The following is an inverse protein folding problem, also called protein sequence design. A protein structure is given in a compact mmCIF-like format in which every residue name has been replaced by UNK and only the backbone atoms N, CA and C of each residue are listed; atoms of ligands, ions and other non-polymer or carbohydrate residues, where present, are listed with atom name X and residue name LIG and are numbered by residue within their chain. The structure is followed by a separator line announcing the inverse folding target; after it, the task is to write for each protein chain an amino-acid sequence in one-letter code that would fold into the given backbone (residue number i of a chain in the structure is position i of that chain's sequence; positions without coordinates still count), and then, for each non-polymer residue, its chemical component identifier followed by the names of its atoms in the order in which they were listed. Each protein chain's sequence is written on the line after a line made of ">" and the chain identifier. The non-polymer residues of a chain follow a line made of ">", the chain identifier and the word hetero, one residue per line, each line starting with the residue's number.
data_IF_694777823478
#
_entry.id   IF_694777823478
#
_cell.length_a   1.000
_cell.length_b   1.000
_cell.length_c   1.000
_cell.angle_alpha   90.00
_cell.angle_beta   90.00
_cell.angle_gamma   90.00
#
_symmetry.space_group_name_H-M   'P 1'
#
loop_
_entity.id
_entity.type
_entity.pdbx_description
1 polymer ?
#
# COMPACT_ATOMS: atom_id res chain seq x y z
N UNK A 1 -0.17 -19.70 -0.81
CA UNK A 1 1.16 -18.93 -0.19
C UNK A 1 1.64 -18.19 -0.92
N UNK A 2 0.96 -17.65 -2.29
CA UNK A 2 2.00 -16.64 -3.43
C UNK A 2 1.41 -15.15 -3.19
N UNK A 3 0.00 -14.55 -2.53
CA UNK A 3 -0.05 -13.66 -2.71
C UNK A 3 0.97 -12.82 -1.94
N UNK A 4 1.21 -12.81 -0.87
CA UNK A 4 2.13 -11.88 0.65
C UNK A 4 3.48 -11.70 -0.20
N UNK A 5 4.07 -12.75 -0.66
CA UNK A 5 5.52 -12.72 -1.62
C UNK A 5 5.41 -11.77 -2.56
N UNK A 6 3.91 -11.06 -3.48
CA UNK A 6 3.88 -10.64 -5.04
C UNK A 6 3.57 -9.17 -4.13
N UNK A 7 3.12 -9.36 -2.82
CA UNK A 7 2.36 -8.30 -2.49
C UNK A 7 3.75 -6.75 -2.05
N UNK A 8 4.60 -7.86 -1.37
CA UNK A 8 6.07 -6.94 -0.38
C UNK A 8 6.74 -6.48 -1.61
N UNK A 9 6.73 -7.47 -3.20
CA UNK A 9 8.18 -7.11 -4.11
C UNK A 9 8.01 -5.53 -4.24
N UNK A 10 6.59 -5.24 -4.65
CA UNK A 10 6.84 -4.08 -5.22
C UNK A 10 6.76 -2.20 -4.75
N UNK A 11 7.18 -2.41 -3.49
CA UNK A 11 7.74 -1.04 -2.68
C UNK A 11 8.54 -0.29 -2.66
N UNK A 12 9.84 -0.92 -3.36
CA UNK A 12 11.17 -0.06 -3.91
C UNK A 12 11.53 0.51 -4.95
N UNK A 13 10.44 1.26 -5.25
CA UNK A 13 11.31 1.94 -6.60
C UNK A 13 11.38 3.31 -5.87
N UNK A 14 12.67 3.81 -5.19
CA UNK A 14 13.45 4.69 -4.61
C UNK A 14 13.77 5.46 -6.47
N UNK A 15 12.89 6.94 -6.39
CA UNK A 15 13.31 7.38 -7.99
C UNK A 15 14.62 8.12 -7.77
N UNK A 16 15.53 7.47 -8.25
CA UNK A 16 16.89 8.17 -8.73
C UNK A 16 17.09 9.72 -8.75
N UNK A 17 15.98 9.97 -9.42
CA UNK A 17 16.15 11.24 -9.74
C UNK A 17 15.96 12.40 -9.00
N UNK A 18 15.24 11.94 -7.80
CA UNK A 18 14.92 13.23 -6.72
C UNK A 18 16.15 13.71 -5.80
N UNK A 19 17.48 13.10 -5.84
CA UNK A 19 18.60 12.95 -4.96
C UNK A 19 19.54 14.16 -5.56
N UNK A 20 19.44 14.26 -6.99
CA UNK A 20 20.26 15.31 -7.61
C UNK A 20 19.45 16.90 -8.19
N UNK A 21 18.08 17.17 -7.64
CA UNK A 21 17.50 18.33 -7.60
C UNK A 21 17.52 19.08 -5.99
N UNK A 22 16.79 18.06 -4.90
CA UNK A 22 17.17 18.71 -3.53
C UNK A 22 18.68 19.20 -2.90
N UNK A 23 19.61 18.59 -3.13
CA UNK A 23 21.07 19.06 -2.90
C UNK A 23 21.60 20.91 -3.92
N UNK A 24 20.40 20.97 -5.18
CA UNK A 24 21.21 21.73 -5.72
C UNK A 24 20.51 22.80 -5.79
N UNK A 25 19.39 23.23 -4.84
CA UNK A 25 18.61 24.08 -4.23
C UNK A 25 19.18 24.90 -3.48
N UNK A 26 19.47 24.65 -2.38
CA UNK A 26 20.24 25.28 -1.54
C UNK A 26 21.52 26.34 -1.74
N UNK A 27 20.90 27.53 -1.51
CA UNK A 27 21.63 28.63 -1.65
C UNK A 27 23.03 28.50 -1.18
N UNK A 28 24.13 28.32 -1.77
CA UNK A 28 25.02 28.31 -1.38
C UNK A 28 26.09 28.94 -0.10
N UNK A 29 26.28 28.74 0.72
CA UNK A 29 26.48 29.85 2.18
C UNK A 29 27.88 30.29 1.42
N UNK A 30 28.75 29.47 0.58
CA UNK A 30 29.66 29.38 -0.01
C UNK A 30 29.88 30.79 -0.47
N UNK A 31 28.58 31.69 -0.92
CA UNK A 31 28.66 33.42 -1.29
C UNK A 31 29.46 34.08 -0.35
N UNK A 32 29.38 34.27 0.40
CA UNK A 32 30.02 34.51 1.79
C UNK A 32 31.40 35.05 1.72
N UNK A 33 32.41 33.85 1.09
CA UNK A 33 33.36 34.01 0.46
C UNK A 33 33.78 34.77 -0.58
N UNK A 34 32.79 34.67 -1.38
CA UNK A 34 32.57 35.71 -3.16
C UNK A 34 32.65 37.33 -2.40
N UNK A 35 32.04 37.69 -1.87
CA UNK A 35 31.42 39.15 -1.10
C UNK A 35 32.78 39.40 -0.65
N UNK A 36 33.78 38.86 0.63
CA UNK A 36 35.04 39.80 0.72
C UNK A 36 35.86 40.21 -0.26
N UNK A 37 35.73 39.75 -2.00
CA UNK A 37 36.80 39.96 -2.87
C UNK A 37 36.16 41.57 -3.00
N UNK A 38 34.92 41.82 -2.92
CA UNK A 38 34.99 43.14 -3.53
C UNK A 38 35.30 44.52 -2.57
N UNK A 39 35.95 44.41 -1.43
CA UNK A 39 36.09 44.98 -0.32
C UNK A 39 37.34 45.92 0.14
N UNK A 40 38.17 45.18 -0.77
CA UNK A 40 39.96 45.89 -1.18
C UNK A 40 40.45 46.87 -1.32
N UNK A 41 39.32 48.42 -0.94
CA UNK A 41 39.69 49.74 -1.49
C UNK A 41 39.83 50.34 -0.08
N UNK A 42 40.99 50.53 0.87
CA UNK A 42 41.45 51.92 2.02
C UNK A 42 40.39 51.96 2.86
N UNK A 43 40.72 51.68 4.15
CA UNK A 43 39.96 52.20 4.94
C UNK A 43 41.47 51.62 5.97
N UNK A 44 41.81 53.06 7.45
CA UNK A 44 42.75 53.26 7.80
C UNK A 44 42.89 51.53 9.25
N UNK A 45 43.94 51.38 9.72
CA UNK A 45 43.73 50.57 10.98
C UNK A 45 43.01 51.27 12.26
N UNK A 46 41.73 51.05 12.64
CA UNK A 46 41.42 50.78 14.23
C UNK A 46 41.14 49.29 15.03
N UNK A 47 41.67 49.57 15.91
CA UNK A 47 41.26 48.07 16.61
C UNK A 47 40.83 47.27 16.53
N UNK A 48 39.62 46.40 16.04
CA UNK A 48 38.77 45.84 15.75
C UNK A 48 38.92 44.49 17.08
N UNK A 49 37.94 45.04 18.30
CA UNK A 49 38.05 44.03 19.42
C UNK A 49 37.46 42.78 18.77
N UNK A 50 38.06 41.55 18.99
CA UNK A 50 37.53 40.63 18.56
C UNK A 50 36.08 40.23 18.67
N UNK A 51 34.83 39.87 17.98
CA UNK A 51 34.00 39.87 18.43
C UNK A 51 33.93 38.21 18.08
N UNK A 52 33.17 37.62 19.01
CA UNK A 52 33.38 35.88 18.72
C UNK A 52 32.22 35.76 17.43
N UNK A 53 32.69 35.11 16.71
CA UNK A 53 32.23 34.15 15.46
C UNK A 53 30.70 34.03 15.61
N UNK A 54 29.80 34.63 14.53
CA UNK A 54 28.21 34.64 14.47
C UNK A 54 27.94 33.30 13.64
N UNK A 55 27.14 32.53 14.73
CA UNK A 55 26.98 31.05 13.92
C UNK A 55 26.31 31.54 12.79
N UNK A 56 27.41 30.50 12.04
CA UNK A 56 27.31 30.62 10.44
C UNK A 56 28.44 31.51 9.89
N UNK A 57 29.49 31.51 10.37
CA UNK A 57 30.82 32.60 10.03
C UNK A 57 32.17 31.70 9.77
N UNK A 58 32.96 31.97 9.04
CA UNK A 58 34.18 31.08 9.40
C UNK A 58 34.93 32.64 10.00
N UNK A 59 35.73 31.66 10.73
CA UNK A 59 36.97 32.83 11.48
C UNK A 59 37.76 33.21 10.33
N UNK A 60 38.76 34.30 10.55
CA UNK A 60 40.06 35.05 9.44
C UNK A 60 41.07 33.64 9.54
N UNK A 61 41.25 32.73 10.72
CA UNK A 61 41.58 31.88 10.31
C UNK A 61 41.28 30.44 9.62
N UNK A 62 40.43 30.09 9.93
CA UNK A 62 39.67 29.35 9.06
C UNK A 62 39.32 29.63 7.52
N UNK A 63 39.30 31.03 7.37
CA UNK A 63 38.63 31.40 6.06
C UNK A 63 40.19 31.13 5.29
N UNK A 64 41.57 31.40 6.10
CA UNK A 64 42.46 31.36 5.10
C UNK A 64 42.80 29.90 5.23
N UNK A 65 42.31 28.34 5.78
CA UNK A 65 42.81 27.31 5.82
C UNK A 65 41.79 26.78 4.79
N UNK A 66 40.58 27.19 4.68
CA UNK A 66 39.70 26.54 3.76
C UNK A 66 40.06 27.13 2.19
N UNK A 67 40.55 28.56 1.88
CA UNK A 67 40.85 28.94 0.66
C UNK A 67 41.30 28.12 -0.58
N UNK A 68 42.75 27.73 -0.17
CA UNK A 68 42.77 26.68 -1.07
C UNK A 68 42.37 26.02 -1.63
N UNK A 69 41.70 24.99 -0.30
CA UNK A 69 40.47 24.26 -1.24
C UNK A 69 39.28 24.51 -1.87
N UNK A 70 39.07 25.67 -1.70
CA UNK A 70 37.46 26.28 -2.05
C UNK A 70 38.34 26.52 -3.57
N UNK A 71 39.06 27.85 -3.36
CA UNK A 71 40.14 27.41 -4.66
C UNK A 71 39.98 26.84 -5.77
N UNK A 72 40.79 25.08 -5.66
CA UNK A 72 40.62 24.50 -6.34
C UNK A 72 39.39 23.70 -6.87
N UNK A 73 38.58 23.36 -5.74
CA UNK A 73 36.94 23.04 -5.92
C UNK A 73 36.28 24.20 -6.81
N UNK A 74 36.38 25.10 -6.81
CA UNK A 74 35.36 26.12 -8.13
C UNK A 74 36.64 26.06 -9.01
N UNK A 75 37.88 25.55 -9.42
CA UNK A 75 38.88 25.88 -10.67
C UNK A 75 38.67 23.89 -11.59
N UNK A 76 38.03 23.60 -10.44
CA UNK A 76 37.26 22.16 -11.07
C UNK A 76 38.77 21.62 -10.87
N UNK A 77 39.53 22.06 -10.04
CA UNK A 77 41.23 20.84 -10.07
C UNK A 77 40.86 20.08 -8.94
N UNK A 78 40.24 19.01 -9.15
CA UNK A 78 40.09 17.79 -8.19
C UNK A 78 41.66 16.72 -7.81
N UNK A 79 42.52 17.09 -8.07
CA UNK A 79 43.79 17.06 -7.63
C UNK A 79 44.78 18.37 -7.20
N UNK A 80 44.45 19.54 -7.01
CA UNK A 80 44.58 20.44 -6.48
C UNK A 80 43.92 20.58 -5.09
N UNK A 81 42.31 20.49 -5.28
CA UNK A 81 41.31 19.96 -4.19
C UNK A 81 41.81 18.92 -2.93
N UNK A 82 42.32 17.77 -3.64
CA UNK A 82 42.84 16.81 -2.84
C UNK A 82 43.65 17.11 -1.98
N UNK A 83 44.82 17.70 -2.52
CA UNK A 83 45.77 17.89 -2.35
C UNK A 83 45.93 19.25 -0.79
N UNK A 84 44.81 19.93 -0.94
CA UNK A 84 44.37 21.07 0.09
C UNK A 84 43.63 20.81 0.98
N UNK A 85 43.16 19.40 0.67
CA UNK A 85 41.87 18.89 1.52
C UNK A 85 42.54 18.74 3.50
N UNK A 86 43.82 18.31 3.65
CA UNK A 86 44.46 17.68 4.96
C UNK A 86 44.11 18.92 5.23
N UNK A 87 44.98 20.15 5.03
CA UNK A 87 45.14 21.03 5.23
C UNK A 87 43.94 21.86 5.87
N UNK A 88 43.02 22.23 5.09
CA UNK A 88 41.84 22.49 5.01
C UNK A 88 40.88 21.89 6.47
N UNK A 89 41.02 20.70 6.24
CA UNK A 89 40.31 19.92 7.72
C UNK A 89 40.96 20.36 8.79
N UNK A 90 42.26 20.07 8.97
CA UNK A 90 43.24 20.77 10.00
C UNK A 90 42.69 21.98 10.58
N UNK A 91 43.11 23.20 9.85
CA UNK A 91 42.58 24.10 9.67
C UNK A 91 41.17 24.51 10.51
N UNK A 92 40.23 24.27 10.49
CA UNK A 92 38.61 24.28 10.90
C UNK A 92 38.93 23.47 12.25
N UNK A 93 38.36 24.77 13.19
CA UNK A 93 38.01 24.10 14.84
C UNK A 93 36.51 23.93 14.92
N UNK A 94 35.55 25.32 14.02
CA UNK A 94 34.35 25.59 14.36
C UNK A 94 33.38 24.15 13.78
N UNK A 95 32.48 23.73 14.06
CA UNK A 95 30.83 23.35 14.09
C UNK A 95 30.71 23.84 12.25
N UNK A 96 30.81 24.59 12.12
CA UNK A 96 30.21 25.05 10.62
C UNK A 96 31.42 25.65 9.98
N UNK A 97 32.84 25.72 10.09
CA UNK A 97 33.72 25.23 9.49
C UNK A 97 33.92 23.78 8.84
N UNK A 98 34.02 22.98 9.36
CA UNK A 98 33.71 21.29 9.55
C UNK A 98 32.47 20.86 8.67
N UNK A 99 31.65 21.63 8.78
CA UNK A 99 30.26 21.88 7.44
C UNK A 99 30.72 22.37 6.25
N UNK A 100 31.59 23.11 6.10
CA UNK A 100 31.70 23.86 4.85
C UNK A 100 32.96 22.77 4.89
N UNK A 101 33.87 22.59 5.20
CA UNK A 101 34.99 21.83 4.44
C UNK A 101 33.91 20.30 3.90
N UNK A 102 33.00 20.26 4.59
CA UNK A 102 31.95 18.86 4.29
C UNK A 102 31.49 19.34 2.45
N UNK A 103 30.80 20.19 2.54
CA UNK A 103 30.36 20.64 1.68
C UNK A 103 31.43 20.69 0.21
N UNK A 104 32.67 21.32 0.60
CA UNK A 104 33.50 21.16 -0.56
C UNK A 104 34.18 20.00 -0.87
N UNK A 105 34.23 18.93 0.53
CA UNK A 105 34.09 17.04 0.03
C UNK A 105 33.27 16.34 -0.64
N UNK A 106 31.98 17.25 -0.63
CA UNK A 106 30.95 16.63 -0.84
C UNK A 106 30.79 16.77 -2.79
N UNK A 107 31.32 18.67 -3.39
CA UNK A 107 31.79 19.06 -4.64
C UNK A 107 32.81 18.15 -5.09
N UNK A 108 33.99 18.02 -4.72
CA UNK A 108 34.98 16.87 -5.44
C UNK A 108 34.22 15.58 -5.34
N UNK A 109 33.20 15.37 -4.39
CA UNK A 109 32.63 13.59 -4.73
C UNK A 109 31.96 13.87 -6.35
N UNK A 110 30.95 14.62 -6.32
CA UNK A 110 30.16 14.95 -7.28
C UNK A 110 31.13 15.35 -8.79
N UNK A 111 32.33 16.33 -8.95
CA UNK A 111 32.85 16.26 -9.73
C UNK A 111 33.60 15.17 -10.29
N UNK A 112 33.85 14.45 -9.62
CA UNK A 112 34.56 13.09 -9.75
C UNK A 112 34.11 11.66 -9.60
N UNK A 113 32.50 11.98 -9.95
CA UNK A 113 31.17 10.98 -9.59
C UNK A 113 31.53 10.07 -8.66
N UNK A 114 32.63 10.26 -7.44
CA UNK A 114 32.85 9.24 -6.21
C UNK A 114 31.87 9.48 -5.40
N UNK A 115 30.83 8.21 -5.23
CA UNK A 115 29.67 8.00 -5.09
C UNK A 115 30.04 7.77 -3.12
N UNK A 116 31.39 7.15 -2.99
CA UNK A 116 32.38 7.31 -1.60
C UNK A 116 32.22 8.10 -0.74
N UNK A 117 33.11 8.75 -1.87
CA UNK A 117 33.27 10.64 -1.39
C UNK A 117 32.09 11.07 -0.82
N UNK A 118 30.91 11.36 -1.43
CA UNK A 118 29.76 12.09 -1.51
C UNK A 118 28.98 11.50 -0.50
N UNK A 119 28.99 10.17 0.06
CA UNK A 119 28.49 9.52 1.47
C UNK A 119 29.14 10.19 2.63
N UNK A 120 30.65 10.04 2.43
CA UNK A 120 31.36 10.42 3.58
C UNK A 120 31.46 12.05 3.92
N UNK A 121 31.41 12.82 2.50
CA UNK A 121 31.00 14.15 2.83
C UNK A 121 29.14 14.55 3.93
N UNK A 122 28.55 13.69 3.06
CA UNK A 122 27.18 13.96 3.66
C UNK A 122 27.05 13.75 5.41
N UNK A 123 28.12 12.47 5.71
CA UNK A 123 28.14 11.97 6.82
C UNK A 123 28.78 12.98 7.52
N UNK A 124 29.62 13.66 7.42
CA UNK A 124 30.60 14.72 7.86
C UNK A 124 30.67 15.75 8.19
N UNK A 125 29.19 16.18 7.31
CA UNK A 125 28.10 17.51 7.13
C UNK A 125 27.18 17.42 8.34
N UNK A 126 26.68 15.91 8.56
CA UNK A 126 25.61 15.94 9.96
C UNK A 126 26.59 15.70 11.09
N UNK A 127 27.71 15.24 11.03
CA UNK A 127 28.84 14.77 12.43
C UNK A 127 29.00 16.31 13.24
N UNK A 128 29.43 17.37 11.95
CA UNK A 128 29.72 18.59 11.93
C UNK A 128 29.19 19.17 13.20
N UNK A 129 27.98 19.28 13.34
CA UNK A 129 26.97 20.32 14.08
C UNK A 129 27.06 21.54 13.58
N UNK A 130 27.46 22.10 12.78
CA UNK A 130 27.28 23.33 12.31
C UNK A 130 26.32 22.84 10.97
N UNK A 131 25.39 22.29 10.79
CA UNK A 131 25.04 22.65 9.35
C UNK A 131 23.37 22.97 9.55
N UNK A 132 23.66 24.39 8.54
CA UNK A 132 21.62 25.29 9.09
C UNK A 132 20.69 23.85 8.92
N UNK A 133 19.73 24.51 10.18
CA UNK A 133 18.78 23.67 10.64
C UNK A 133 17.81 23.35 9.55
N UNK A 134 17.63 24.01 8.10
CA UNK A 134 16.84 24.43 7.05
C UNK A 134 17.77 22.91 6.46
N UNK A 135 19.20 22.97 6.46
CA UNK A 135 19.79 21.90 5.06
C UNK A 135 19.72 20.15 6.17
N UNK A 136 20.10 20.39 7.60
CA UNK A 136 19.77 19.16 7.98
C UNK A 136 18.92 17.82 7.57
N UNK A 137 17.63 18.14 6.77
CA UNK A 137 16.40 17.36 6.74
C UNK A 137 16.95 16.64 5.11
N UNK A 138 17.79 17.66 4.41
CA UNK A 138 17.98 17.47 2.93
C UNK A 138 19.45 16.07 2.89
N UNK A 139 20.23 16.78 4.35
CA UNK A 139 21.76 15.53 4.67
C UNK A 139 20.85 14.32 4.81
N UNK A 140 20.07 14.45 5.63
CA UNK A 140 19.81 12.84 6.77
C UNK A 140 19.16 12.45 5.26
N UNK A 141 17.91 12.93 4.56
CA UNK A 141 17.49 12.35 3.26
C UNK A 141 18.45 11.87 2.15
N UNK A 142 19.76 12.89 2.22
CA UNK A 142 20.71 12.05 1.17
C UNK A 142 21.39 10.96 2.21
N UNK A 143 21.58 10.91 3.26
CA UNK A 143 21.82 9.81 3.92
C UNK A 143 21.33 8.76 3.97
N UNK A 144 20.10 8.40 4.08
CA UNK A 144 18.97 7.67 3.92
C UNK A 144 18.72 7.04 2.85
N UNK A 145 19.44 7.66 1.42
CA UNK A 145 19.43 7.97 0.13
C UNK A 145 20.10 6.71 -0.37
N UNK A 146 21.41 6.64 -0.09
CA UNK A 146 23.13 6.01 -0.29
C UNK A 146 22.78 4.70 0.61
N UNK A 147 22.23 4.66 1.72
CA UNK A 147 21.94 3.82 3.09
C UNK A 147 20.36 2.57 1.96
N UNK A 148 19.87 3.31 1.69
CA UNK A 148 18.65 2.65 0.67
C UNK A 148 19.30 2.02 -0.60
N UNK A 149 20.06 2.54 -1.08
CA UNK A 149 20.63 2.10 -2.74
C UNK A 149 21.47 1.11 -2.22
N UNK A 150 22.39 1.08 -1.08
CA UNK A 150 23.20 0.03 -1.14
C UNK A 150 22.32 -0.92 -0.38
N UNK A 151 21.20 -1.68 0.06
CA UNK A 151 20.37 -2.35 0.59
C UNK A 151 20.94 -2.44 2.23
N UNK A 152 21.15 -1.38 2.55
CA UNK A 152 21.70 -1.55 4.34
C UNK A 152 20.64 -0.71 4.91
N UNK A 153 19.39 -1.54 4.63
CA UNK A 153 18.38 -0.72 5.75
C UNK A 153 18.41 -0.56 7.44
N UNK A 154 19.71 -0.87 7.81
CA UNK A 154 20.34 -0.98 9.31
C UNK A 154 20.86 0.60 9.25
N UNK A 155 21.22 1.10 8.54
CA UNK A 155 22.22 2.11 8.49
C UNK A 155 21.05 3.30 7.65
N UNK A 156 20.04 2.60 6.85
CA UNK A 156 18.86 3.64 6.64
C UNK A 156 17.81 4.61 7.69
N UNK A 157 17.38 3.39 8.72
CA UNK A 157 16.59 3.61 10.11
C UNK A 157 16.79 4.66 10.71
N UNK A 158 17.90 5.57 10.74
CA UNK A 158 18.30 6.01 12.35
C UNK A 158 17.92 7.72 11.32
N UNK A 159 18.75 8.18 10.04
CA UNK A 159 18.18 9.37 9.53
C UNK A 159 16.83 9.40 8.94
N UNK A 160 16.01 8.48 8.44
CA UNK A 160 14.67 8.51 8.17
C UNK A 160 13.84 8.51 9.66
N UNK A 161 13.74 7.89 11.11
CA UNK A 161 13.36 8.23 12.27
C UNK A 161 13.62 9.65 12.38
N UNK A 162 14.69 10.37 12.07
CA UNK A 162 15.19 11.36 12.89
C UNK A 162 13.98 12.64 11.49
N UNK A 163 13.79 11.78 10.57
CA UNK A 163 13.26 13.33 9.43
C UNK A 163 11.63 12.70 9.66
N UNK A 164 10.94 11.87 10.04
CA UNK A 164 10.08 11.95 10.74
C UNK A 164 9.70 12.39 12.05
N UNK A 165 10.59 12.99 12.75
CA UNK A 165 10.97 13.40 13.77
C UNK A 165 11.05 14.50 13.09
N UNK A 166 11.24 15.44 12.58
CA UNK A 166 11.58 16.74 12.06
C UNK A 166 9.90 17.24 11.37
N UNK A 167 9.48 16.21 10.77
CA UNK A 167 8.22 16.40 9.82
C UNK A 167 7.49 14.95 10.42
N UNK A 168 6.61 15.45 10.96
CA UNK A 168 5.51 14.26 12.04
C UNK A 168 4.31 13.94 10.88
N UNK A 169 4.52 14.74 10.53
CA UNK A 169 2.76 14.42 9.09
C UNK A 169 3.66 14.06 7.52
N UNK A 170 4.88 14.08 7.69
CA UNK A 170 5.05 13.41 5.93
C UNK A 170 4.96 12.06 5.87
N UNK A 171 3.82 11.69 4.81
CA UNK A 171 3.45 10.58 4.80
C UNK A 171 4.10 10.10 3.94
N UNK A 172 5.25 10.38 3.30
CA UNK A 172 6.28 10.06 2.11
C UNK A 172 7.24 9.10 3.64
N UNK A 173 8.06 9.87 4.59
CA UNK A 173 8.75 9.57 5.07
C UNK A 173 8.50 9.02 6.03
N UNK A 174 7.06 8.78 6.81
CA UNK A 174 6.52 7.72 7.29
C UNK A 174 6.29 6.07 6.66
N UNK A 175 6.17 6.08 5.29
CA UNK A 175 5.81 4.98 4.41
C UNK A 175 7.24 4.30 4.13
N UNK A 176 8.44 5.45 3.89
CA UNK A 176 9.88 4.96 3.95
C UNK A 176 10.62 3.90 5.42
N UNK A 177 10.05 4.60 6.04
CA UNK A 177 10.75 4.36 7.45
C UNK A 177 9.76 2.90 7.73
N UNK A 178 8.48 2.56 7.81
CA UNK A 178 7.90 1.90 7.43
C UNK A 178 8.60 0.84 7.01
N UNK A 179 9.09 1.06 5.58
CA UNK A 179 9.12 -0.44 4.86
C UNK A 179 10.30 -1.12 4.81
N UNK A 180 11.73 0.26 5.62
CA UNK A 180 12.68 0.14 6.25
C UNK A 180 12.53 -0.90 7.21
N UNK A 181 11.41 -0.35 8.44
CA UNK A 181 11.27 -1.52 9.10
C UNK A 181 10.84 -3.03 9.11
N UNK A 182 10.29 -3.05 7.82
CA UNK A 182 10.00 -4.28 7.18
C UNK A 182 11.23 -5.40 6.85
N UNK A 183 12.02 -4.30 5.80
CA UNK A 183 13.51 -5.59 5.97
C UNK A 183 14.09 -5.49 7.13
N UNK A 184 13.67 -4.82 8.07
CA UNK A 184 14.73 -5.24 9.33
C UNK A 184 13.77 -6.09 10.31
N UNK A 185 12.64 -6.72 9.59
CA UNK A 185 11.74 -7.51 10.01
C UNK A 185 11.11 -7.23 11.49
N UNK A 186 10.99 -5.81 11.52
CA UNK A 186 9.94 -4.82 12.29
C UNK A 186 8.90 -4.49 12.28
N UNK A 187 7.95 -5.76 11.72
CA UNK A 187 6.35 -5.70 11.71
C UNK A 187 5.58 -4.98 12.24
N UNK A 188 5.65 -4.75 13.38
CA UNK A 188 4.76 -4.53 14.72
C UNK A 188 4.63 -2.90 14.05
N UNK A 189 6.21 -2.72 14.22
CA UNK A 189 6.46 -1.08 14.34
C UNK A 189 5.93 -1.18 12.60
N UNK A 190 6.02 -1.05 12.00
CA UNK A 190 5.65 -0.82 10.40
C UNK A 190 4.47 -1.23 10.14
N UNK A 191 3.73 -2.07 10.46
CA UNK A 191 2.59 -1.43 10.70
C UNK A 191 1.49 0.00 11.37
N UNK A 192 2.46 -0.15 12.92
CA UNK A 192 1.85 1.09 13.56
C UNK A 192 2.38 2.45 12.20
N UNK A 193 2.98 2.71 11.43
CA UNK A 193 3.44 3.62 10.81
C UNK A 193 2.82 3.55 9.70
N UNK A 194 2.55 2.47 8.86
CA UNK A 194 1.86 2.53 7.81
C UNK A 194 0.39 3.23 8.29
N UNK A 195 0.20 2.67 9.11
CA UNK A 195 -1.73 2.84 9.81
C UNK A 195 -1.73 4.71 10.03
N UNK A 196 -0.60 5.19 11.14
CA UNK A 196 -0.60 6.45 11.33
C UNK A 196 -0.01 6.78 9.22
N UNK A 197 0.35 7.00 8.10
CA UNK A 197 0.58 7.46 7.00
C UNK A 197 -0.94 7.56 6.50
N UNK A 198 -1.55 6.17 6.92
CA UNK A 198 -2.86 5.82 5.89
C UNK A 198 -3.60 7.23 6.69
N UNK A 199 -4.05 7.20 8.04
CA UNK A 199 -4.80 8.72 8.99
C UNK A 199 -4.60 9.70 8.82
N UNK A 200 -3.17 10.03 7.94
CA UNK A 200 -2.54 11.36 7.76
C UNK A 200 -3.38 11.44 6.58
N UNK A 201 -3.47 10.35 5.43
CA UNK A 201 -3.88 10.84 4.25
C UNK A 201 -5.24 11.42 3.90
N UNK A 202 -6.06 10.31 4.98
CA UNK A 202 -7.11 10.62 5.28
C UNK A 202 -7.73 12.02 5.82
N UNK A 203 -6.87 12.70 7.03
CA UNK A 203 -7.11 13.74 7.53
C UNK A 203 -7.17 14.95 6.61
N UNK A 204 -6.07 14.73 5.46
CA UNK A 204 -6.09 15.74 4.76
C UNK A 204 -7.12 16.24 3.40
N UNK A 205 -8.07 15.09 3.89
CA UNK A 205 -9.04 15.13 2.64
C UNK A 205 -8.90 14.22 1.49
N UNK A 206 -7.78 13.65 1.27
CA UNK A 206 -7.09 12.92 0.64
C UNK A 206 -7.48 11.52 0.89
N UNK A 207 -6.19 10.66 0.14
CA UNK A 207 -6.09 9.05 0.44
C UNK A 207 -4.51 9.09 0.45
N UNK A 208 -4.02 8.14 1.17
CA UNK A 208 -2.82 7.90 1.03
C UNK A 208 -1.88 7.24 0.15
N UNK A 209 -0.85 6.83 -0.77
CA UNK A 209 -0.78 6.17 -1.86
C UNK A 209 -1.27 4.63 -1.19
N UNK A 210 -1.68 3.83 -2.64
CA UNK A 210 -1.80 3.03 -2.78
C UNK A 210 -1.28 1.38 -2.28
N UNK A 211 0.16 1.57 -2.13
CA UNK A 211 1.35 0.98 -2.15
C UNK A 211 1.39 0.84 -0.31
N UNK A 212 0.90 1.89 0.46
CA UNK A 212 1.00 1.78 1.46
C UNK A 212 -0.25 1.09 2.31
N UNK A 213 -1.80 1.33 1.38
CA UNK A 213 -2.95 0.40 1.98
C UNK A 213 -2.26 -0.77 1.95
N UNK A 214 -2.18 -1.75 0.83
CA UNK A 214 -1.40 -2.94 0.12
C UNK A 214 -0.69 -3.80 1.06
N UNK A 215 0.81 -2.50 1.87
CA UNK A 215 1.99 -2.90 2.41
C UNK A 215 1.02 -3.55 3.63
N UNK A 216 -0.13 -2.31 4.34
CA UNK A 216 -0.73 -2.64 5.82
C UNK A 216 -1.60 -4.09 5.78
N UNK A 217 -1.99 -4.12 4.73
CA UNK A 217 -2.72 -5.54 4.69
C UNK A 217 -2.05 -6.39 4.28
N UNK A 218 -1.08 -6.71 3.42
CA UNK A 218 0.23 -7.74 3.88
C UNK A 218 0.64 -8.02 4.74
N UNK A 219 0.91 -7.24 5.96
CA UNK A 219 0.79 -7.31 7.35
C UNK A 219 -0.03 -8.22 7.99
N UNK A 220 -1.09 -7.32 8.18
CA UNK A 220 -1.80 -7.76 8.89
C UNK A 220 -2.40 -9.16 8.53
N UNK A 221 -2.18 -9.46 7.18
CA UNK A 221 -3.03 -10.51 6.87
C UNK A 221 -1.73 -11.97 7.34
N UNK A 222 -0.87 -11.60 7.43
CA UNK A 222 0.74 -12.45 7.66
C UNK A 222 0.46 -12.83 9.30
N UNK A 223 0.38 -12.26 9.64
CA UNK A 223 0.04 -11.73 11.28
C UNK A 223 -0.91 -12.43 11.67
N UNK A 224 -2.14 -12.51 10.37
CA UNK A 224 -3.26 -13.26 10.89
C UNK A 224 -4.46 -12.42 11.64
N UNK A 225 -4.04 -11.63 11.51
CA UNK A 225 -4.84 -10.17 12.45
C UNK A 225 -6.12 -9.92 11.69
N UNK A 226 -7.16 -10.79 11.56
CA UNK A 226 -8.47 -10.96 11.16
C UNK A 226 -9.13 -9.47 11.04
N UNK A 227 -9.51 -8.74 11.88
CA UNK A 227 -9.88 -7.67 11.99
C UNK A 227 -9.54 -6.16 11.13
N UNK A 228 -8.59 -6.55 11.79
CA UNK A 228 -7.31 -5.32 11.07
C UNK A 228 -7.35 -5.62 9.21
N UNK A 229 -6.99 -6.82 9.05
CA UNK A 229 -6.34 -7.11 7.85
C UNK A 229 -8.10 -7.05 6.68
N UNK A 230 -9.10 -7.34 7.74
CA UNK A 230 -10.69 -6.67 6.68
C UNK A 230 -10.50 -5.56 6.21
N UNK A 231 -10.68 -5.14 7.92
CA UNK A 231 -10.55 -2.67 7.74
C UNK A 231 -9.62 -2.60 6.63
N UNK A 232 -8.24 -2.88 6.61
CA UNK A 232 -7.52 -2.34 5.57
C UNK A 232 -7.68 -3.07 4.30
N UNK A 233 -8.71 -4.18 4.00
CA UNK A 233 -9.01 -4.36 2.91
C UNK A 233 -10.48 -4.03 1.84
N UNK A 234 -11.36 -3.46 2.84
CA UNK A 234 -12.21 -2.56 3.09
C UNK A 234 -11.70 -1.41 2.41
N UNK A 235 -10.99 -0.59 3.20
CA UNK A 235 -9.93 1.00 2.83
C UNK A 235 -9.65 0.63 1.46
N UNK A 236 -8.66 -0.43 1.62
CA UNK A 236 -8.13 -0.68 -0.29
C UNK A 236 -8.60 -0.19 -0.99
N UNK A 237 -10.23 -1.13 -1.17
CA UNK A 237 -11.02 -1.18 -2.29
C UNK A 237 -12.05 -0.02 -2.29
N UNK A 238 -12.01 0.77 -1.23
CA UNK A 238 -12.82 1.99 -1.62
C UNK A 238 -11.68 2.63 -2.06
N UNK A 239 -10.29 3.29 -1.61
CA UNK A 239 -9.95 4.21 -2.36
C UNK A 239 -9.43 3.85 -4.07
N UNK A 240 -9.11 2.41 -3.70
CA UNK A 240 -8.72 1.63 -5.06
C UNK A 240 -9.11 0.50 -5.34
N UNK A 241 -10.38 0.77 -6.20
CA UNK A 241 -11.53 -0.02 -6.15
C UNK A 241 -10.78 -0.82 -7.87
N UNK A 242 -9.40 -1.19 -7.98
CA UNK A 242 -9.20 -2.17 -9.04
C UNK A 242 -9.44 -3.35 -9.07
N UNK A 243 -9.77 -3.93 -10.22
CA UNK A 243 -9.86 -5.63 -10.10
C UNK A 243 -8.66 -6.50 -9.00
N UNK A 244 -7.48 -5.90 -9.03
CA UNK A 244 -6.28 -6.48 -8.25
C UNK A 244 -6.42 -6.40 -6.89
N UNK A 245 -7.08 -5.20 -6.32
CA UNK A 245 -7.22 -5.16 -5.14
C UNK A 245 -8.77 -5.62 -4.67
N UNK A 246 -9.72 -5.57 -5.35
CA UNK A 246 -11.17 -6.56 -5.22
C UNK A 246 -10.49 -7.91 -5.04
N UNK A 247 -9.39 -8.50 -5.82
CA UNK A 247 -9.48 -10.13 -5.47
C UNK A 247 -7.97 -10.26 -4.64
N UNK A 248 -7.84 -9.51 -4.29
CA UNK A 248 -7.16 -9.30 -3.37
C UNK A 248 -7.48 -9.20 -1.45
N UNK A 249 -8.66 -8.51 -1.79
CA UNK A 249 -9.69 -7.98 -0.50
C UNK A 249 -10.24 -9.34 -0.24
N UNK A 250 -10.82 -9.84 -1.31
CA UNK A 250 -12.33 -10.85 -1.14
C UNK A 250 -11.35 -11.96 -0.82
N UNK A 251 -9.83 -12.54 -1.31
CA UNK A 251 -8.98 -13.41 -0.86
C UNK A 251 -8.73 -13.33 0.35
N UNK A 252 -7.86 -12.32 1.43
CA UNK A 252 -8.25 -12.02 2.44
C UNK A 252 -9.10 -12.52 3.25
N UNK A 253 -10.67 -12.11 3.29
CA UNK A 253 -11.97 -12.29 3.59
C UNK A 253 -11.95 -13.96 3.82
N UNK A 254 -11.97 -14.00 2.51
CA UNK A 254 -11.72 -15.70 2.25
C UNK A 254 -10.88 -16.58 3.18
N UNK A 255 -9.90 -16.45 2.76
CA UNK A 255 -8.67 -16.99 3.80
C UNK A 255 -8.57 -16.63 5.50
N UNK A 256 -9.28 -15.77 6.31
CA UNK A 256 -9.15 -15.24 7.14
C UNK A 256 -11.07 -15.49 7.95
N UNK A 257 -12.33 -15.20 7.42
CA UNK A 257 -13.22 -15.55 7.77
C UNK A 257 -13.78 -16.75 8.10
N UNK A 258 -12.52 -17.82 7.33
CA UNK A 258 -12.61 -19.09 7.67
C UNK A 258 -13.49 -20.26 6.76
N UNK A 259 -12.97 -21.37 6.75
CA UNK A 259 -13.32 -22.46 6.56
C UNK A 259 -14.71 -22.99 6.99
N UNK A 260 -14.77 -22.50 8.57
CA UNK A 260 -15.99 -22.31 9.46
C UNK A 260 -17.23 -22.14 8.80
N UNK A 261 -17.64 -20.73 8.24
CA UNK A 261 -18.76 -20.39 7.55
C UNK A 261 -19.13 -20.70 6.80
N UNK A 262 -18.87 -21.23 6.21
CA UNK A 262 -19.62 -21.88 4.52
C UNK A 262 -19.19 -20.94 3.57
N UNK A 263 -18.89 -19.81 3.80
CA UNK A 263 -18.83 -18.54 2.99
C UNK A 263 -18.63 -18.65 1.66
N UNK A 264 -17.69 -19.85 1.27
CA UNK A 264 -17.27 -19.92 -0.46
C UNK A 264 -18.42 -20.04 -1.48
N UNK A 265 -19.33 -20.17 -1.28
CA UNK A 265 -20.67 -19.81 -2.17
C UNK A 265 -20.78 -18.66 -2.28
N UNK A 266 -21.07 -17.59 -1.37
CA UNK A 266 -21.71 -16.38 -1.22
C UNK A 266 -20.18 -15.60 -1.63
N UNK A 267 -19.47 -15.66 -1.11
CA UNK A 267 -17.88 -14.82 -1.32
C UNK A 267 -17.71 -15.30 -2.80
N UNK A 268 -17.97 -16.21 -3.83
CA UNK A 268 -17.52 -16.89 -4.89
C UNK A 268 -18.97 -16.19 -5.87
N UNK A 269 -19.99 -16.02 -5.23
CA UNK A 269 -20.86 -14.99 -6.14
C UNK A 269 -20.65 -13.61 -6.19
N UNK A 270 -20.06 -13.02 -5.14
CA UNK A 270 -19.44 -11.56 -5.16
C UNK A 270 -18.21 -11.36 -5.95
N UNK A 271 -17.56 -12.35 -5.86
CA UNK A 271 -15.99 -12.31 -6.62
C UNK A 271 -16.13 -12.45 -8.42
N UNK A 272 -17.56 -13.27 -8.84
CA UNK A 272 -17.69 -13.63 -9.78
C UNK A 272 -18.33 -11.86 -10.20
N UNK A 273 -19.77 -11.57 -9.76
CA UNK A 273 -20.25 -10.25 -9.93
C UNK A 273 -19.24 -8.95 -10.13
N UNK A 274 -18.43 -8.85 -9.14
CA UNK A 274 -16.83 -8.05 -9.12
C UNK A 274 -16.48 -8.54 -10.57
N UNK A 275 -16.38 -9.61 -11.09
CA UNK A 275 -15.69 -9.62 -12.37
C UNK A 275 -14.11 -10.13 -12.19
N UNK A 276 -14.15 -10.99 -10.90
CA UNK A 276 -12.21 -10.39 -10.11
C UNK A 276 -12.11 -12.23 -9.91
N UNK A 277 -12.45 -13.52 -10.79
CA UNK A 277 -12.67 -14.46 -10.58
C UNK A 277 -11.29 -14.78 -11.87
N UNK A 278 -10.35 -15.28 -11.02
CA UNK A 278 -9.03 -14.90 -12.64
C UNK A 278 -8.38 -16.00 -12.47
N UNK A 279 -8.27 -17.06 -11.84
CA UNK A 279 -7.26 -18.58 -11.56
C UNK A 279 -8.21 -19.74 -11.32
N UNK A 280 -7.49 -20.97 -11.17
CA UNK A 280 -8.55 -21.84 -11.60
C UNK A 280 -8.48 -22.20 -10.15
N UNK A 281 -7.97 -22.17 -9.19
CA UNK A 281 -8.60 -22.46 -7.91
C UNK A 281 -9.99 -21.13 -7.36
N UNK A 282 -10.23 -19.91 -8.08
CA UNK A 282 -11.15 -19.17 -7.72
C UNK A 282 -12.39 -19.77 -8.69
N UNK A 283 -12.54 -20.50 -9.67
CA UNK A 283 -12.98 -20.74 -10.83
C UNK A 283 -13.70 -22.63 -9.96
N UNK A 284 -12.48 -22.95 -9.35
CA UNK A 284 -13.22 -24.34 -8.65
C UNK A 284 -13.31 -24.47 -7.52
N UNK A 285 -12.88 -23.76 -6.32
CA UNK A 285 -13.70 -23.67 -5.34
C UNK A 285 -14.47 -22.76 -5.25
N UNK A 286 -15.44 -22.00 -6.20
CA UNK A 286 -16.70 -21.12 -6.28
C UNK A 286 -18.00 -22.79 -6.52
N UNK A 287 -17.22 -23.35 -8.09
CA UNK A 287 -17.45 -24.32 -8.69
C UNK A 287 -18.22 -25.42 -7.50
N UNK A 288 -17.62 -26.03 -6.87
CA UNK A 288 -17.30 -27.02 -5.73
C UNK A 288 -18.20 -26.37 -4.30
N UNK A 289 -18.36 -25.29 -4.19
CA UNK A 289 -19.00 -24.91 -3.06
C UNK A 289 -20.66 -24.86 -3.73
N UNK A 290 -20.45 -24.37 -4.81
CA UNK A 290 -21.95 -24.90 -5.61
C UNK A 290 -22.46 -26.39 -6.05
N UNK A 291 -21.75 -27.34 -5.84
CA UNK A 291 -21.87 -28.52 -5.90
C UNK A 291 -22.15 -28.98 -4.88
N UNK A 292 -21.48 -28.98 -4.00
CA UNK A 292 -22.19 -28.97 -2.17
C UNK A 292 -23.57 -28.69 -1.80
N UNK A 293 -23.32 -27.63 -2.60
CA UNK A 293 -24.69 -26.75 -1.95
C UNK A 293 -26.05 -27.15 -2.93
N UNK A 294 -25.47 -28.46 -3.97
CA UNK A 294 -26.73 -28.89 -5.09
C UNK A 294 -27.27 -28.32 -5.84
N UNK A 295 -26.26 -27.08 -6.44
CA UNK A 295 -26.74 -26.44 -7.62
C UNK A 295 -25.89 -26.44 -8.65
N UNK A 296 -26.28 -27.55 -9.39
CA UNK A 296 -25.81 -28.02 -10.82
C UNK A 296 -26.24 -26.62 -12.12
N UNK A 297 -27.13 -25.98 -12.03
CA UNK A 297 -26.68 -24.84 -12.99
C UNK A 297 -25.69 -23.49 -12.52
N UNK A 298 -25.46 -23.27 -11.27
CA UNK A 298 -24.64 -22.69 -10.92
C UNK A 298 -23.16 -23.28 -11.04
N UNK A 299 -22.79 -24.27 -10.70
CA UNK A 299 -21.87 -25.06 -11.64
C UNK A 299 -21.03 -25.22 -12.94
N UNK A 300 -22.31 -25.51 -13.74
CA UNK A 300 -22.05 -25.33 -14.88
C UNK A 300 -21.89 -24.10 -15.33
N UNK A 301 -22.67 -22.68 -14.84
CA UNK A 301 -22.30 -21.64 -15.61
C UNK A 301 -21.36 -21.02 -15.07
N UNK A 302 -20.73 -21.19 -13.80
CA UNK A 302 -19.32 -20.84 -13.48
C UNK A 302 -17.93 -21.56 -14.15
N UNK A 303 -18.00 -23.31 -14.83
CA UNK A 303 -17.46 -23.41 -15.14
C UNK A 303 -17.16 -23.50 -16.97
N UNK A 304 -18.73 -22.89 -17.52
CA UNK A 304 -18.12 -22.65 -18.21
C UNK A 304 -17.25 -21.42 -18.69
N UNK A 305 -18.15 -20.85 -17.13
CA UNK A 305 -17.43 -19.52 -18.19
C UNK A 305 -15.53 -19.33 -17.94
N UNK A 306 -15.20 -20.35 -16.85
CA UNK A 306 -13.67 -20.55 -16.39
C UNK A 306 -13.01 -21.19 -17.76
N UNK A 307 -13.87 -21.90 -18.43
CA UNK A 307 -13.55 -22.58 -19.69
C UNK A 307 -13.68 -21.72 -21.10
N UNK A 308 -14.21 -21.11 -21.24
CA UNK A 308 -14.33 -20.05 -22.19
C UNK A 308 -13.72 -18.80 -22.18
N UNK A 309 -12.77 -18.59 -21.09
CA UNK A 309 -12.05 -17.63 -20.89
C UNK A 309 -10.53 -18.37 -20.90
N UNK A 310 -10.33 -19.45 -21.32
CA UNK A 310 -9.24 -20.38 -21.28
C UNK A 310 -8.32 -20.31 -19.33
N UNK A 311 -9.27 -20.25 -18.48
CA UNK A 311 -8.25 -20.16 -17.29
C UNK A 311 -7.61 -21.40 -16.82
N UNK A 312 -8.50 -22.52 -17.12
CA UNK A 312 -8.39 -23.81 -17.03
C UNK A 312 -7.46 -24.36 -17.41
N UNK A 313 -5.98 -24.75 -17.23
CA UNK A 313 -4.74 -25.59 -17.86
C UNK A 313 -4.32 -26.55 -16.63
N UNK A 314 -4.02 -26.92 -15.41
CA UNK A 314 -3.14 -27.58 -14.47
C UNK A 314 -4.93 -28.63 -14.01
N UNK A 315 -6.04 -27.86 -13.66
CA UNK A 315 -6.90 -28.52 -13.04
C UNK A 315 -8.02 -29.08 -13.88
N UNK A 316 -7.66 -29.55 -14.96
CA UNK A 316 -8.62 -29.62 -16.44
C UNK A 316 -9.32 -30.41 -16.50
N UNK A 317 -8.67 -31.46 -16.02
CA UNK A 317 -9.78 -32.97 -15.77
C UNK A 317 -10.58 -33.01 -14.37
N UNK A 318 -10.57 -32.55 -13.43
CA UNK A 318 -11.11 -32.37 -12.08
C UNK A 318 -12.41 -31.31 -12.55
N UNK A 319 -11.98 -30.33 -13.28
CA UNK A 319 -13.14 -29.14 -13.66
C UNK A 319 -13.92 -29.84 -14.92
N UNK A 320 -13.79 -30.46 -15.49
CA UNK A 320 -14.58 -31.08 -16.42
C UNK A 320 -15.30 -32.32 -15.64
N UNK A 321 -14.61 -32.98 -15.09
CA UNK A 321 -15.13 -34.03 -14.24
C UNK A 321 -16.82 -33.37 -13.56
N UNK A 322 -16.66 -32.52 -13.00
CA UNK A 322 -17.50 -31.71 -12.22
C UNK A 322 -18.67 -31.08 -13.02
N UNK A 323 -18.25 -30.42 -14.27
CA UNK A 323 -18.89 -30.07 -14.85
C UNK A 323 -19.79 -31.14 -15.59
N UNK A 324 -19.29 -32.27 -16.70
CA UNK A 324 -19.95 -33.41 -17.02
C UNK A 324 -21.19 -33.90 -16.00
N UNK A 325 -20.81 -33.96 -14.45
CA UNK A 325 -21.72 -34.60 -13.75
C UNK A 325 -22.83 -33.00 -13.54
N UNK A 326 -22.59 -32.09 -13.38
CA UNK A 326 -23.45 -31.00 -12.97
C UNK A 326 -24.56 -30.91 -14.51
N UNK A 327 -23.69 -30.65 -15.57
CA UNK A 327 -24.81 -30.62 -17.23
C UNK A 327 -25.70 -31.86 -16.94
N UNK A 328 -25.28 -33.05 -16.67
CA UNK A 328 -26.30 -34.12 -16.91
C UNK A 328 -27.69 -34.15 -15.57
N UNK A 329 -27.75 -33.38 -14.75
CA UNK A 329 -28.82 -32.64 -13.76
C UNK A 329 -29.30 -31.24 -14.13
N UNK A 330 -28.40 -30.83 -15.10
CA UNK A 330 -29.53 -28.91 -15.47
C UNK A 330 -30.64 -29.34 -16.51
N UNK A 331 -30.77 -30.64 -16.64
CA UNK A 331 -32.01 -30.33 -17.59
C UNK A 331 -33.28 -30.61 -16.39
N UNK A 332 -33.21 -31.89 -16.02
CA UNK A 332 -34.36 -32.27 -15.09
C UNK A 332 -34.49 -30.67 -13.46
N UNK A 333 -33.51 -30.98 -13.22
CA UNK A 333 -33.34 -29.19 -11.91
C UNK A 333 -34.29 -28.53 -12.73
N UNK A 334 -33.72 -28.20 -13.71
CA UNK A 334 -33.95 -26.43 -14.17
C UNK A 334 -36.06 -26.44 -15.05
N UNK A 335 -36.49 -28.18 -14.78
CA UNK A 335 -37.76 -28.44 -15.28
C UNK A 335 -38.17 -28.26 -13.96
N UNK A 336 -37.62 -28.70 -12.92
CA UNK A 336 -38.40 -28.75 -11.79
C UNK A 336 -38.61 -27.50 -10.99
N UNK A 337 -37.56 -26.64 -11.27
CA UNK A 337 -38.09 -25.12 -10.88
C UNK A 337 -39.14 -24.72 -10.45
N UNK A 338 -40.37 -24.73 -11.18
CA UNK A 338 -41.45 -24.04 -11.33
C UNK A 338 -42.64 -24.55 -10.12
N UNK A 339 -42.05 -25.81 -9.98
CA UNK A 339 -43.02 -26.83 -9.04
C UNK A 339 -42.37 -26.29 -7.78
N UNK A 340 -40.82 -26.41 -7.51
CA UNK A 340 -40.13 -26.16 -6.47
C UNK A 340 -40.21 -24.95 -5.52
N UNK A 341 -40.79 -23.83 -6.79
CA UNK A 341 -41.16 -22.53 -5.78
C UNK A 341 -42.56 -22.71 -5.55
N UNK A 342 -43.61 -23.48 -6.04
CA UNK A 342 -45.00 -23.57 -5.53
C UNK A 342 -44.60 -24.05 -3.99
N UNK A 343 -44.02 -25.31 -4.00
CA UNK A 343 -43.44 -26.07 -3.20
C UNK A 343 -43.39 -25.04 -1.66
N UNK A 344 -42.37 -24.17 -2.18
CA UNK A 344 -41.43 -23.34 -1.07
C UNK A 344 -41.91 -22.09 -0.93
N UNK A 345 -43.28 -22.04 -1.54
CA UNK A 345 -44.37 -20.40 -0.81
C UNK A 345 -45.18 -21.39 -0.30
N UNK A 346 -45.51 -22.34 -0.22
CA UNK A 346 -46.41 -23.22 0.25
C UNK A 346 -45.57 -23.74 1.96
N UNK A 347 -44.40 -24.22 1.52
CA UNK A 347 -43.55 -24.72 3.20
C UNK A 347 -43.74 -23.77 4.48
N UNK A 348 -44.08 -24.35 5.60
CA UNK A 348 -43.90 -24.06 6.51
C UNK A 348 -42.05 -23.53 6.71
N UNK A 349 -41.01 -24.11 6.37
CA UNK A 349 -39.97 -23.78 6.45
C UNK A 349 -39.18 -22.38 5.83
N UNK A 350 -38.32 -21.92 6.48
CA UNK A 350 -37.81 -21.12 5.72
C UNK A 350 -36.89 -21.45 4.83
N UNK A 351 -35.89 -23.01 5.04
CA UNK A 351 -34.86 -23.70 4.62
C UNK A 351 -35.46 -24.30 3.05
N UNK A 352 -36.55 -24.31 2.89
CA UNK A 352 -37.57 -24.85 1.49
C UNK A 352 -36.82 -23.77 0.47
N UNK A 353 -37.12 -22.37 1.19
CA UNK A 353 -37.40 -20.77 0.54
C UNK A 353 -36.08 -20.76 -0.18
N UNK A 354 -35.27 -20.85 0.84
CA UNK A 354 -34.25 -20.81 0.84
C UNK A 354 -33.29 -21.10 -0.50
N UNK A 355 -33.52 -22.29 -0.43
CA UNK A 355 -32.58 -23.74 -1.09
C UNK A 355 -33.29 -23.66 -2.31
N UNK A 356 -34.40 -23.18 -2.80
CA UNK A 356 -35.19 -23.10 -3.98
C UNK A 356 -34.90 -21.55 -4.50
N UNK A 357 -34.77 -20.98 -3.52
CA UNK A 357 -33.96 -19.60 -3.98
C UNK A 357 -32.71 -19.47 -4.59
N UNK A 358 -31.70 -20.14 -4.03
CA UNK A 358 -30.48 -20.88 -4.48
C UNK A 358 -30.54 -21.14 -5.90
N UNK A 359 -31.39 -22.24 -6.45
CA UNK A 359 -31.02 -22.72 -7.17
C UNK A 359 -31.30 -22.19 -8.37
N UNK A 360 -32.89 -21.02 -8.05
CA UNK A 360 -32.78 -19.90 -9.13
C UNK A 360 -32.05 -18.90 -9.40
N UNK A 361 -31.00 -18.73 -8.17
CA UNK A 361 -30.30 -18.18 -8.58
C UNK A 361 -28.85 -18.40 -9.47
N UNK A 362 -29.03 -19.63 -9.66
CA UNK A 362 -27.71 -20.68 -10.25
C UNK A 362 -28.21 -20.48 -11.73
N UNK A 363 -29.42 -20.54 -11.82
CA UNK A 363 -30.06 -19.96 -13.45
C UNK A 363 -30.00 -19.29 -13.85
N UNK A 364 -29.39 -17.34 -13.15
CA UNK A 364 -29.94 -16.32 -13.19
C UNK A 364 -30.65 -15.48 -13.39
N UNK A 365 -32.23 -16.64 -12.69
CA UNK A 365 -33.50 -16.02 -12.46
C UNK A 365 -33.42 -15.35 -10.98
N UNK A 366 -32.88 -14.21 -10.62
CA UNK A 366 -32.77 -13.58 -9.66
C UNK A 366 -33.69 -12.58 -8.98
N UNK A 367 -34.88 -12.09 -10.07
CA UNK A 367 -36.00 -11.52 -9.88
C UNK A 367 -37.11 -12.85 -8.49
N UNK A 368 -36.95 -13.71 -8.89
CA UNK A 368 -37.54 -14.96 -7.82
C UNK A 368 -36.58 -15.83 -7.23
N UNK A 369 -35.43 -15.99 -7.00
CA UNK A 369 -34.68 -16.16 -6.42
C UNK A 369 -34.51 -14.82 -5.09
N UNK A 370 -34.93 -14.01 -5.39
CA UNK A 370 -35.55 -12.54 -4.33
C UNK A 370 -36.49 -12.70 -3.57
N UNK A 371 -37.80 -13.16 -4.44
CA UNK A 371 -38.84 -13.29 -4.00
C UNK A 371 -38.87 -14.61 -2.60
N UNK A 372 -37.73 -15.73 -3.33
CA UNK A 372 -38.05 -17.04 -2.02
C UNK A 372 -37.40 -16.20 -1.32
N UNK A 373 -35.89 -15.62 -1.21
CA UNK A 373 -35.16 -15.30 -0.12
C UNK A 373 -36.21 -14.31 0.83
N UNK A 374 -36.93 -13.46 0.51
CA UNK A 374 -37.77 -12.95 1.55
C UNK A 374 -38.93 -13.96 2.09
N UNK A 375 -39.28 -14.44 1.36
CA UNK A 375 -40.42 -15.84 1.78
C UNK A 375 -39.61 -16.81 2.97
N UNK A 376 -38.13 -16.88 2.72
CA UNK A 376 -37.09 -17.47 3.56
C UNK A 376 -37.12 -16.69 4.97
N UNK A 377 -36.76 -15.47 4.99
CA UNK A 377 -36.56 -14.36 6.07
C UNK A 377 -38.12 -14.45 7.37
N UNK A 378 -39.35 -14.37 6.13
CA UNK A 378 -40.43 -14.30 6.65
C UNK A 378 -40.97 -15.33 7.55
N UNK A 379 -40.52 -16.81 6.72
CA UNK A 379 -40.71 -17.98 7.62
C UNK A 379 -39.78 -18.38 8.63
N UNK A 380 -38.49 -18.21 8.50
CA UNK A 380 -37.75 -18.19 9.41
C UNK A 380 -37.08 -19.70 9.75
N UNK A 381 -36.25 -19.56 10.78
CA UNK A 381 -35.45 -21.15 11.27
C UNK A 381 -34.31 -21.24 10.58
N UNK A 382 -33.84 -20.19 9.43
CA UNK A 382 -32.18 -20.04 8.70
C UNK A 382 -31.66 -18.66 9.47
N UNK A 383 -30.40 -18.26 9.28
CA UNK A 383 -29.84 -17.73 9.73
C UNK A 383 -29.77 -16.29 8.55
N UNK A 384 -30.34 -15.34 9.34
CA UNK A 384 -30.69 -14.17 8.75
C UNK A 384 -29.54 -13.38 7.99
N UNK A 385 -28.57 -13.28 8.13
CA UNK A 385 -27.37 -12.84 7.87
C UNK A 385 -26.97 -13.51 6.67
N UNK A 386 -26.86 -14.87 6.88
CA UNK A 386 -27.06 -15.76 5.47
C UNK A 386 -28.15 -15.13 4.09
N UNK A 387 -28.77 -15.38 4.67
CA UNK A 387 -30.42 -15.23 3.73
C UNK A 387 -30.43 -14.13 3.43
N UNK A 388 -30.15 -12.66 4.02
CA UNK A 388 -30.27 -11.27 3.86
C UNK A 388 -28.84 -10.89 2.62
N UNK A 389 -27.40 -11.71 2.79
CA UNK A 389 -27.18 -11.57 1.64
C UNK A 389 -27.26 -12.26 0.53
N UNK A 390 -28.14 -13.38 0.99
CA UNK A 390 -28.00 -13.86 -1.00
C UNK A 390 -29.13 -13.16 -1.18
N UNK A 391 -30.58 -12.39 -0.65
CA UNK A 391 -31.14 -11.54 -1.03
C UNK A 391 -30.72 -10.36 -1.67
N UNK A 392 -29.67 -9.87 -1.42
CA UNK A 392 -29.38 -8.57 -1.63
C UNK A 392 -28.56 -8.52 -2.75
N UNK A 393 -27.59 -9.90 -3.03
CA UNK A 393 -26.86 -10.41 -3.97
C UNK A 393 -27.92 -10.69 -5.07
N UNK A 394 -28.87 -11.51 -5.01
CA UNK A 394 -30.35 -11.16 -6.25
C UNK A 394 -30.90 -9.93 -6.34
N UNK A 395 -31.23 -9.02 -5.61
CA UNK A 395 -31.72 -8.31 -5.81
C UNK A 395 -30.41 -6.95 -6.71
N UNK A 396 -29.22 -7.41 -6.53
CA UNK A 396 -27.97 -6.28 -7.07
C UNK A 396 -27.92 -6.86 -8.47
N UNK A 397 -27.75 -8.69 -8.82
CA UNK A 397 -28.20 -8.92 -9.83
C UNK A 397 -29.16 -8.89 -10.54
N UNK A 398 -30.26 -8.68 -10.56
CA UNK A 398 -31.14 -7.67 -10.56
C UNK A 398 -31.58 -6.61 -11.17
N UNK A 399 -30.47 -5.86 -10.71
CA UNK A 399 -30.36 -4.07 -10.86
C UNK A 399 -31.55 -3.52 -9.81
N UNK A 400 -32.11 -4.01 -8.96
CA UNK A 400 -32.89 -3.74 -7.75
C UNK A 400 -31.72 -3.04 -6.46
N UNK A 401 -30.90 -1.85 -7.03
CA UNK A 401 -29.42 -1.73 -6.19
C UNK A 401 -30.34 -1.17 -4.56
N UNK A 402 -31.06 -0.52 -4.85
CA UNK A 402 -32.21 0.17 -3.50
C UNK A 402 -32.27 -1.13 -2.32
N UNK A 403 -32.80 -1.84 -2.72
CA UNK A 403 -33.18 -3.22 -1.84
C UNK A 403 -32.18 -3.88 -1.97
N UNK A 404 -31.33 -4.25 -3.01
CA UNK A 404 -30.44 -4.95 -2.43
C UNK A 404 -29.44 -3.94 -1.04
N UNK A 405 -29.12 -3.03 -0.99
CA UNK A 405 -28.47 -2.21 -0.12
C UNK A 405 -29.38 -1.91 1.21
N UNK A 406 -30.51 -2.30 0.76
CA UNK A 406 -31.18 -2.29 2.23
C UNK A 406 -30.96 -3.82 3.20
N UNK A 407 -31.05 -4.99 1.96
CA UNK A 407 -30.71 -5.84 1.85
C UNK A 407 -29.15 -6.24 3.30
N UNK A 408 -28.62 -5.45 2.64
CA UNK A 408 -26.93 -5.71 2.89
C UNK A 408 -26.90 -5.06 4.43
N UNK A 409 -27.62 -3.89 4.64
CA UNK A 409 -27.72 -3.31 5.85
C UNK A 409 -28.16 -3.81 6.59
N UNK A 410 -29.16 -4.88 6.79
CA UNK A 410 -29.99 -5.82 7.47
C UNK A 410 -29.06 -6.56 8.04
N UNK A 411 -28.02 -7.06 7.51
CA UNK A 411 -26.55 -7.78 8.27
C UNK A 411 -25.91 -7.45 9.33
N UNK A 412 -26.53 -6.89 10.56
CA UNK A 412 -25.77 -6.13 11.72
C UNK A 412 -24.67 -7.08 12.07
N UNK A 413 -24.25 -8.29 12.10
CA UNK A 413 -23.75 -9.07 12.90
C UNK A 413 -22.99 -10.77 12.22
N UNK A 414 -22.71 -11.08 12.76
CA UNK A 414 -21.88 -12.61 12.80
C UNK A 414 -21.06 -12.67 11.28
N UNK A 415 -20.89 -13.85 10.87
CA UNK A 415 -19.54 -14.12 9.95
C UNK A 415 -20.13 -13.75 8.35
N UNK A 416 -21.68 -13.07 7.86
CA UNK A 416 -21.72 -12.58 7.14
C UNK A 416 -21.57 -10.58 7.16
N UNK A 417 -21.59 -10.15 8.14
CA UNK A 417 -21.21 -8.67 7.87
C UNK A 417 -20.46 -8.39 7.05
N UNK A 418 -18.96 -8.65 7.34
CA UNK A 418 -18.29 -7.80 6.39
C UNK A 418 -18.40 -8.86 4.98
N UNK A 419 -18.90 -9.75 4.44
CA UNK A 419 -19.69 -9.73 2.96
C UNK A 419 -20.85 -8.96 2.45
N UNK A 420 -21.50 -8.94 3.37
CA UNK A 420 -22.66 -7.72 3.17
C UNK A 420 -21.92 -6.43 3.17
N UNK A 421 -20.57 -5.80 3.81
CA UNK A 421 -19.89 -4.69 3.37
C UNK A 421 -19.45 -4.41 2.09
N UNK A 422 -18.69 -5.72 1.90
CA UNK A 422 -18.49 -5.81 0.32
C UNK A 422 -19.09 -5.60 -0.51
N UNK A 423 -20.39 -6.07 -0.71
CA UNK A 423 -20.72 -5.94 -1.58
C UNK A 423 -21.57 -4.45 -1.55
N UNK A 424 -22.27 -3.86 -0.57
CA UNK A 424 -21.83 -2.70 -0.37
C UNK A 424 -21.45 -1.16 -0.54
N UNK A 425 -19.77 -2.11 -0.80
CA UNK A 425 -18.83 -1.05 -1.41
C UNK A 425 -18.90 -1.36 -2.81
N UNK A 426 -19.34 -2.72 -3.34
CA UNK A 426 -19.19 -2.79 -4.62
C UNK A 426 -20.30 -2.53 -5.66
N UNK A 427 -21.49 -2.22 -4.72
CA UNK A 427 -22.33 -1.32 -5.43
C UNK A 427 -22.47 0.43 -5.74
N UNK A 428 -21.52 0.73 -4.29
CA UNK A 428 -21.18 2.19 -4.72
C UNK A 428 -19.96 2.51 -5.91
N UNK A 429 -19.57 1.61 -5.70
CA UNK A 429 -18.34 1.54 -6.99
C UNK A 429 -19.03 1.84 -8.77
N UNK A 430 -20.18 1.11 -8.50
CA UNK A 430 -21.13 1.26 -9.85
C UNK A 430 -21.87 2.47 -10.47
N UNK A 431 -22.03 2.90 -11.50
CA UNK A 431 -23.15 3.91 -11.86
C UNK A 431 -24.30 3.65 -11.62
N UNK A 432 -25.29 4.40 -11.38
CA UNK A 432 -26.89 4.00 -11.09
C UNK A 432 -27.37 3.44 -12.20
#
# INVERSE_FOLDING_TARGET
>A
MTISRAMLAAGLIVGTASLHAALAEAQSPLDSLKSQQRGRRQQPAQQQQQQPPTVGQLSREETAAVRPLYDAVHAQDWAGANAALPAAQAGVQSPYGRYIVGQLILEIGRGTQNQQVQQQAVEAMLASGGAPADVVPQLLAAQAGFALQARNFAAAEAPLTRLVELNPNDVDRIGQLAAVKIQLNKRPEALTLYRRAIQLGEANGGHAPETLYRQSLAIAYEARTTAPALELARTLVTHYPTPENWRAALGVYRDLAGESSGADLDIGRLMRAAGVLTSERDYYVYAEAANRAGLPGEVKAVLDEGFGRNIFQNAVAQARQLLTAASAQVGEDRASLARLRTQALAAAEGRVARRTGDAFYGYGQYAEAAELYRAALQKGGEDAGMVNVRLGGALAMAGRRAEAEAAFRAVTGGDRAELARFWLLWLSTRPS
#
